data_IF_903552041442
#
_entry.id   IF_903552041442
#
_cell.length_a   1.000
_cell.length_b   1.000
_cell.length_c   1.000
_cell.angle_alpha   90.00
_cell.angle_beta   90.00
_cell.angle_gamma   90.00
#
_symmetry.space_group_name_H-M   'P 1'
#
loop_
_entity.id
_entity.type
_entity.pdbx_description
1 polymer ?
#
# COMPACT_ATOMS: atom_id res chain seq x y z
N UNK A 1 -30.90 21.85 -6.62
CA UNK A 1 -29.92 22.22 -6.07
C UNK A 1 -29.29 20.97 -6.97
N UNK A 2 -28.48 20.92 -7.33
CA UNK A 2 -27.20 19.52 -7.60
C UNK A 2 -26.09 20.00 -7.58
N UNK A 3 -26.11 19.25 -5.85
CA UNK A 3 -24.81 19.75 -5.38
C UNK A 3 -23.84 18.82 -6.69
N UNK A 4 -23.18 19.32 -7.48
CA UNK A 4 -21.62 18.30 -7.51
C UNK A 4 -20.35 17.68 -6.44
N UNK A 5 -21.09 16.88 -5.92
CA UNK A 5 -20.00 16.13 -4.98
C UNK A 5 -18.80 16.48 -5.65
N UNK A 6 -17.39 17.56 -5.70
CA UNK A 6 -16.38 17.78 -6.30
C UNK A 6 -15.64 16.71 -5.21
N UNK A 7 -15.64 15.36 -5.74
CA UNK A 7 -14.56 14.71 -4.77
C UNK A 7 -13.18 14.85 -5.08
N UNK A 8 -12.53 15.84 -4.63
CA UNK A 8 -11.30 15.99 -4.19
C UNK A 8 -10.89 14.99 -4.00
N UNK A 9 -9.78 14.21 -4.51
CA UNK A 9 -8.76 13.10 -4.73
C UNK A 9 -8.55 13.09 -3.22
N UNK A 10 -8.78 11.48 -2.69
CA UNK A 10 -8.12 10.94 -1.92
C UNK A 10 -6.14 11.24 -1.97
N UNK A 11 -5.50 11.94 -1.17
CA UNK A 11 -4.38 12.14 -1.18
C UNK A 11 -4.17 10.94 -0.75
N UNK A 12 -2.71 10.15 -1.81
CA UNK A 12 -2.48 9.04 -1.77
C UNK A 12 -2.03 9.08 -0.01
N UNK A 13 -2.30 8.29 1.28
CA UNK A 13 -2.31 8.57 2.47
C UNK A 13 -0.44 8.13 2.67
N UNK A 14 0.21 9.61 3.63
CA UNK A 14 1.18 9.62 3.36
C UNK A 14 1.72 8.18 3.63
N UNK A 15 1.38 7.15 4.32
CA UNK A 15 2.21 5.64 4.24
C UNK A 15 1.81 4.63 4.01
N UNK A 16 1.10 4.95 2.29
CA UNK A 16 0.95 4.16 1.02
C UNK A 16 2.36 4.26 0.81
N UNK A 17 3.44 5.17 0.37
CA UNK A 17 4.63 4.92 -0.40
C UNK A 17 5.51 3.87 -0.09
N UNK A 18 5.12 3.45 1.95
CA UNK A 18 5.91 1.93 2.23
C UNK A 18 5.41 1.02 1.24
N UNK A 19 4.49 0.76 0.81
CA UNK A 19 3.90 -0.54 0.52
C UNK A 19 3.75 -0.52 -1.15
N UNK A 20 5.12 -1.31 -1.76
CA UNK A 20 5.19 -1.64 -3.23
C UNK A 20 4.76 -3.18 -3.22
N UNK A 21 4.09 -3.91 -4.38
CA UNK A 21 3.95 -4.98 -4.75
C UNK A 21 5.39 -5.91 -4.25
N UNK A 22 6.68 -5.20 -4.39
CA UNK A 22 7.58 -6.04 -3.54
C UNK A 22 7.66 -6.29 -2.05
N UNK A 23 7.02 -5.35 -1.54
CA UNK A 23 7.12 -5.45 0.00
C UNK A 23 5.87 -6.59 0.44
N UNK A 24 4.77 -6.12 -0.27
CA UNK A 24 3.61 -7.38 -0.65
C UNK A 24 4.78 -9.06 -1.00
N UNK A 25 4.72 -8.93 -2.01
CA UNK A 25 5.55 -9.86 -2.46
C UNK A 25 6.85 -10.90 -0.75
N UNK A 26 7.39 -9.98 -0.20
CA UNK A 26 8.21 -10.35 0.57
C UNK A 26 7.84 -10.76 1.73
N UNK A 27 6.55 -9.94 2.33
CA UNK A 27 5.41 -10.07 3.32
C UNK A 27 5.04 -11.54 3.09
N UNK A 28 4.32 -11.92 2.01
CA UNK A 28 3.87 -13.41 1.57
C UNK A 28 4.16 -14.55 1.04
N UNK A 29 5.81 -14.42 1.50
CA UNK A 29 7.21 -15.23 0.22
C UNK A 29 6.69 -15.79 -0.46
N UNK A 30 6.12 -14.91 -1.47
CA UNK A 30 5.37 -14.74 -3.23
C UNK A 30 6.68 -14.38 -4.07
N UNK A 31 6.64 -14.44 -5.04
CA UNK A 31 7.67 -13.04 -6.37
C UNK A 31 6.42 -12.34 -6.63
N UNK A 32 6.80 -11.37 -7.12
CA UNK A 32 6.38 -10.18 -7.22
C UNK A 32 5.30 -10.25 -8.50
N UNK A 33 5.18 -10.42 -9.34
CA UNK A 33 4.39 -10.93 -10.56
C UNK A 33 3.41 -11.41 -10.20
N UNK A 34 3.39 -12.87 -8.79
CA UNK A 34 2.06 -13.56 -8.35
C UNK A 34 1.23 -12.36 -7.26
N UNK A 35 1.45 -11.14 -7.08
CA UNK A 35 0.60 -10.03 -6.63
C UNK A 35 -0.01 -9.28 -7.78
N UNK A 36 -1.36 -9.32 -7.76
CA UNK A 36 -2.21 -8.80 -8.52
C UNK A 36 -2.69 -7.21 -8.35
N UNK A 37 -2.91 -7.14 -7.28
CA UNK A 37 -2.84 -5.38 -6.79
C UNK A 37 -2.82 -5.69 -5.62
N UNK A 38 -2.25 -4.39 -5.22
CA UNK A 38 -2.26 -3.91 -3.89
C UNK A 38 -2.61 -2.18 -3.82
N UNK A 39 -3.84 -2.37 -3.01
CA UNK A 39 -4.71 -1.34 -2.76
C UNK A 39 -4.47 -0.44 -1.25
N UNK A 40 -4.35 0.28 -1.35
CA UNK A 40 -3.43 0.87 -0.46
C UNK A 40 -4.72 2.31 0.61
N UNK A 41 -5.01 2.37 1.40
CA UNK A 41 -5.47 2.88 1.88
C UNK A 41 -5.44 3.33 3.44
N UNK A 42 -6.01 4.27 3.76
CA UNK A 42 -5.54 5.06 5.20
C UNK A 42 -4.86 4.46 6.14
N UNK A 43 -5.61 3.15 6.62
CA UNK A 43 -4.59 2.26 8.05
C UNK A 43 -4.54 0.64 7.40
N UNK A 44 -5.11 0.24 6.21
CA UNK A 44 -4.69 -0.68 5.73
C UNK A 44 -4.95 -1.41 4.65
N UNK A 45 -3.96 -2.16 4.06
CA UNK A 45 -3.41 -2.21 2.77
C UNK A 45 -4.40 -3.70 2.47
N UNK A 46 -5.08 -3.80 1.44
CA UNK A 46 -5.43 -5.22 0.72
C UNK A 46 -4.60 -5.61 -0.25
N UNK A 47 -4.30 -6.59 -0.12
CA UNK A 47 -3.25 -7.20 -0.62
C UNK A 47 -3.83 -8.05 -1.73
N UNK A 48 -3.71 -8.40 -3.26
CA UNK A 48 -4.38 -9.99 -3.80
C UNK A 48 -3.51 -10.34 -4.81
N UNK A 49 -2.58 -11.83 -4.54
CA UNK A 49 -2.21 -12.17 -4.92
C UNK A 49 -2.39 -13.57 -5.53
N UNK A 50 -1.48 -14.87 -5.98
CA UNK A 50 -1.66 -16.00 -6.60
C UNK A 50 -1.93 -16.89 -4.91
N UNK A 51 -3.21 -16.91 -4.54
CA UNK A 51 -3.49 -17.70 -3.51
C UNK A 51 -3.40 -16.82 -1.95
N UNK A 52 -3.60 -15.31 -2.01
CA UNK A 52 -3.62 -14.78 -0.98
C UNK A 52 -4.99 -13.65 -1.79
N UNK A 53 -5.54 -13.27 -0.60
CA UNK A 53 -6.40 -11.96 -0.59
C UNK A 53 -6.47 -11.85 1.08
N UNK A 54 -6.18 -10.19 1.12
CA UNK A 54 -5.83 -10.64 2.75
C UNK A 54 -5.59 -8.85 3.09
N UNK A 55 -6.50 -8.66 4.10
CA UNK A 55 -6.24 -6.80 4.72
C UNK A 55 -5.09 -7.06 5.82
N UNK A 56 -4.22 -6.10 5.56
CA UNK A 56 -3.05 -5.64 6.42
C UNK A 56 -2.86 -4.75 7.22
N UNK A 57 -2.44 -4.44 8.18
CA UNK A 57 -2.19 -3.54 8.73
C UNK A 57 -0.41 -2.92 8.41
N UNK A 58 -0.66 -1.45 8.17
CA UNK A 58 0.71 -0.91 7.36
C UNK A 58 2.26 -1.33 8.59
N UNK A 59 1.49 -1.35 9.72
CA UNK A 59 2.80 -1.78 10.86
C UNK A 59 3.03 -3.21 10.85
N UNK A 60 2.51 -4.15 10.28
CA UNK A 60 3.01 -5.62 9.59
C UNK A 60 3.97 -5.77 8.81
N UNK A 61 3.89 -4.85 7.90
CA UNK A 61 4.69 -5.00 6.65
C UNK A 61 6.17 -4.60 6.97
N UNK A 62 6.98 -5.26 6.66
CA UNK A 62 8.24 -5.47 6.59
C UNK A 62 9.05 -4.14 6.46
N UNK A 63 9.87 -3.56 7.65
CA UNK A 63 11.09 -1.97 7.44
C UNK A 63 11.47 -2.02 6.04
N UNK A 64 10.98 -1.04 5.63
CA UNK A 64 12.15 -0.77 4.18
C UNK A 64 13.65 -0.29 4.46
N UNK A 65 14.27 -1.19 4.51
CA UNK A 65 15.82 -1.16 4.29
C UNK A 65 16.72 -0.54 3.84
N UNK A 66 17.29 0.32 4.01
CA UNK A 66 17.63 1.51 3.06
C UNK A 66 16.95 2.42 2.22
N UNK A 67 16.15 2.92 2.34
CA UNK A 67 15.48 4.46 2.29
C UNK A 67 16.12 5.64 3.03
N UNK A 68 16.07 6.40 1.92
CA UNK A 68 16.84 7.79 1.87
C UNK A 68 15.67 8.38 3.38
N UNK A 69 16.99 9.29 4.54
CA UNK A 69 16.12 10.01 5.33
C UNK A 69 14.81 10.67 5.17
N UNK A 70 13.99 10.99 5.73
CA UNK A 70 13.23 11.95 5.72
C UNK A 70 13.91 13.14 5.18
N UNK A 71 13.61 13.56 3.94
CA UNK A 71 14.53 15.15 3.71
C UNK A 71 13.14 16.14 4.27
N UNK A 72 13.57 16.76 5.24
CA UNK A 72 12.91 17.92 5.89
C UNK A 72 12.85 19.02 5.30
N UNK A 73 11.14 19.61 4.59
CA UNK A 73 11.39 20.68 3.79
C UNK A 73 11.19 21.57 4.50
#
# INVERSE_FOLDING_TARGET
>A
MVSTLQRNTNPLHRLTRFVSKQAAAIMFNLVAEEIYSVERWAHIVYVRGKGVSRFVSYADFPPRLGVAPPTDK
#
